data_IF_073885719648
#
_entry.id   IF_073885719648
#
_cell.length_a   1.000
_cell.length_b   1.000
_cell.length_c   1.000
_cell.angle_alpha   90.00
_cell.angle_beta   90.00
_cell.angle_gamma   90.00
#
_symmetry.space_group_name_H-M   'P 1'
#
loop_
_entity.id
_entity.type
_entity.pdbx_description
1 polymer ?
#
# COMPACT_ATOMS: atom_id res chain seq x y z
N UNK A 1 -15.54 -12.56 5.51
CA UNK A 1 -14.47 -12.74 4.13
C UNK A 1 -14.55 -11.51 3.83
N UNK A 2 -13.28 -10.83 3.87
CA UNK A 2 -13.16 -9.61 3.67
C UNK A 2 -13.20 -9.07 1.99
N UNK A 3 -13.48 -7.85 1.35
CA UNK A 3 -13.53 -7.48 -0.41
C UNK A 3 -12.23 -8.69 -1.11
N UNK A 4 -11.31 -8.27 -0.77
CA UNK A 4 -10.12 -8.97 -1.17
C UNK A 4 -10.51 -10.86 -1.37
N UNK A 5 -10.76 -11.54 -0.13
CA UNK A 5 -10.97 -12.86 -0.21
C UNK A 5 -12.36 -12.98 -0.93
N UNK A 6 -13.12 -12.68 -1.03
CA UNK A 6 -14.22 -12.39 -2.31
C UNK A 6 -13.68 -12.06 -3.52
N UNK A 7 -12.70 -11.94 -3.41
CA UNK A 7 -12.24 -11.30 -4.94
C UNK A 7 -11.47 -12.38 -5.17
N UNK A 8 -11.19 -13.62 -4.42
CA UNK A 8 -10.24 -14.69 -4.79
C UNK A 8 -9.00 -14.36 -4.28
N UNK A 9 -8.29 -13.21 -3.40
CA UNK A 9 -7.52 -12.85 -3.18
C UNK A 9 -6.55 -11.79 -3.19
N UNK A 10 -5.31 -11.54 -2.45
CA UNK A 10 -4.75 -10.24 -3.15
C UNK A 10 -4.33 -10.00 -4.39
N UNK A 11 -3.45 -10.78 -4.85
CA UNK A 11 -2.75 -10.77 -6.11
C UNK A 11 -4.25 -10.75 -7.00
N UNK A 12 -5.31 -11.14 -7.11
CA UNK A 12 -6.29 -11.51 -8.10
C UNK A 12 -7.25 -10.41 -8.12
N UNK A 13 -7.21 -9.35 -6.84
CA UNK A 13 -7.92 -7.83 -6.55
C UNK A 13 -6.81 -7.03 -7.09
N UNK A 14 -5.85 -7.30 -7.16
CA UNK A 14 -4.56 -5.85 -7.63
C UNK A 14 -4.70 -6.44 -9.48
N UNK A 15 -4.51 -7.92 -10.00
CA UNK A 15 -4.68 -7.96 -11.33
C UNK A 15 -6.15 -7.20 -12.09
N UNK A 16 -7.41 -7.43 -11.16
CA UNK A 16 -9.07 -6.45 -11.66
C UNK A 16 -8.60 -5.19 -11.61
N UNK A 17 -7.90 -4.85 -10.37
CA UNK A 17 -7.19 -2.83 -10.44
C UNK A 17 -6.43 -2.75 -11.48
N UNK A 18 -6.08 -3.75 -11.45
CA UNK A 18 -4.74 -3.26 -13.12
C UNK A 18 -5.54 -3.19 -14.44
N UNK A 19 -6.63 -4.74 -14.56
CA UNK A 19 -7.42 -4.47 -15.80
C UNK A 19 -8.15 -3.29 -16.04
N UNK A 20 -9.07 -3.03 -15.14
CA UNK A 20 -10.04 -1.74 -14.78
C UNK A 20 -9.35 -1.02 -15.32
N UNK A 21 -7.72 -0.31 -15.05
CA UNK A 21 -7.45 1.21 -15.14
C UNK A 21 -7.09 1.62 -16.58
N UNK A 22 -6.45 -0.08 -17.06
CA UNK A 22 -5.94 -0.18 -18.25
C UNK A 22 -6.59 -0.16 -19.13
N UNK A 23 -8.02 -0.53 -19.13
CA UNK A 23 -9.38 -0.67 -20.00
C UNK A 23 -10.26 0.37 -19.64
N UNK A 24 -10.19 1.17 -19.03
CA UNK A 24 -10.82 2.83 -18.84
C UNK A 24 -12.18 2.40 -18.02
N UNK A 25 -12.70 1.06 -17.05
CA UNK A 25 -13.50 0.52 -16.52
C UNK A 25 -13.44 0.81 -15.48
N UNK A 26 -14.91 1.56 -14.93
CA UNK A 26 -14.96 1.92 -13.25
C UNK A 26 -15.71 0.40 -12.63
N UNK A 27 -15.94 -0.86 -12.98
CA UNK A 27 -16.63 -1.50 -12.66
C UNK A 27 -16.01 -2.95 -13.09
N UNK A 28 -15.55 -3.42 -11.26
CA UNK A 28 -15.34 -5.28 -11.98
C UNK A 28 -16.51 -5.69 -11.85
N UNK A 29 -16.84 -7.55 -12.51
CA UNK A 29 -17.53 -8.10 -12.43
C UNK A 29 -17.27 -8.99 -11.54
N UNK A 30 -17.45 -9.84 -10.91
CA UNK A 30 -16.86 -11.45 -10.36
C UNK A 30 -18.28 -12.15 -9.91
N UNK A 31 -18.80 -12.91 -11.08
CA UNK A 31 -19.84 -13.59 -10.73
C UNK A 31 -21.27 -12.63 -10.70
N UNK A 32 -22.37 -13.08 -9.58
CA UNK A 32 -23.16 -11.61 -9.16
C UNK A 32 -22.57 -10.93 -8.83
N UNK A 33 -21.20 -10.34 -8.28
CA UNK A 33 -20.76 -9.42 -7.26
C UNK A 33 -19.94 -8.41 -8.35
N UNK A 34 -20.57 -6.97 -8.19
CA UNK A 34 -20.12 -5.70 -9.00
C UNK A 34 -19.74 -5.14 -7.62
N UNK A 35 -18.42 -4.37 -8.48
CA UNK A 35 -17.70 -3.46 -7.21
C UNK A 35 -16.78 -2.32 -8.28
N UNK A 36 -16.84 -1.22 -7.55
CA UNK A 36 -16.68 0.05 -8.27
C UNK A 36 -14.67 -0.28 -7.95
N UNK A 37 -14.08 0.70 -9.47
CA UNK A 37 -12.91 1.03 -9.21
C UNK A 37 -11.93 0.95 -7.93
N UNK A 38 -12.87 2.62 -7.15
CA UNK A 38 -12.46 2.66 -5.78
C UNK A 38 -12.44 2.19 -4.66
N UNK A 39 -13.75 1.19 -4.41
CA UNK A 39 -13.87 0.15 -3.56
C UNK A 39 -12.62 -0.53 -3.75
N UNK A 40 -12.07 -1.23 -4.84
CA UNK A 40 -11.13 -2.52 -4.70
C UNK A 40 -9.95 -1.50 -4.74
N UNK A 41 -9.68 -0.52 -5.20
CA UNK A 41 -8.40 0.16 -4.66
C UNK A 41 -8.55 0.63 -2.98
N UNK A 42 -9.28 1.03 -2.30
CA UNK A 42 -9.54 1.42 -1.06
C UNK A 42 -9.25 -0.24 -0.10
N UNK A 43 -9.72 -1.44 -0.56
CA UNK A 43 -10.09 -2.59 0.30
C UNK A 43 -8.09 -3.34 0.14
N UNK A 44 -7.42 -3.02 -1.35
CA UNK A 44 -6.25 -3.04 -1.62
C UNK A 44 -5.45 -2.16 -0.83
N UNK A 45 -5.46 -0.79 -0.14
CA UNK A 45 -4.87 -0.42 0.53
C UNK A 45 -4.88 -0.84 1.86
N UNK A 46 -5.78 -1.32 2.30
CA UNK A 46 -6.46 -1.66 4.09
C UNK A 46 -5.75 -3.25 3.82
N UNK A 47 -5.79 -3.68 3.10
CA UNK A 47 -5.57 -5.21 3.48
C UNK A 47 -3.62 -5.57 3.21
N UNK A 48 -3.17 -4.54 2.92
CA UNK A 48 -1.74 -4.40 2.47
C UNK A 48 -1.65 -3.78 4.04
N UNK A 49 -1.78 -2.74 4.13
CA UNK A 49 -2.03 -2.45 5.86
C UNK A 49 -1.81 -3.53 6.98
N UNK A 50 -2.97 -4.23 6.64
CA UNK A 50 -3.12 -5.24 7.68
C UNK A 50 -2.12 -6.10 7.90
N UNK A 51 -1.52 -6.96 6.55
CA UNK A 51 -0.56 -7.59 6.78
C UNK A 51 0.72 -7.62 6.38
N UNK A 52 1.48 -5.93 6.82
CA UNK A 52 2.63 -5.73 6.27
C UNK A 52 3.11 -5.91 4.73
N UNK A 53 2.13 -5.57 3.86
CA UNK A 53 2.45 -6.08 2.27
C UNK A 53 2.74 -4.46 2.12
N UNK A 54 3.95 -4.15 1.82
CA UNK A 54 4.30 -2.82 1.30
C UNK A 54 4.60 -2.94 -0.59
N UNK A 55 4.11 -1.97 -1.06
CA UNK A 55 4.43 -1.59 -2.40
C UNK A 55 5.18 -0.39 -2.63
N UNK A 56 5.58 -0.39 -3.74
CA UNK A 56 5.69 1.12 -4.54
C UNK A 56 4.82 1.89 -4.58
N UNK A 57 5.13 3.29 -3.71
CA UNK A 57 3.62 4.31 -3.23
C UNK A 57 2.96 4.13 -2.71
N UNK A 58 3.66 3.39 -1.75
CA UNK A 58 2.68 3.23 -0.43
C UNK A 58 3.49 4.04 0.49
N UNK A 59 2.81 4.86 1.17
CA UNK A 59 3.44 6.01 2.19
C UNK A 59 3.66 5.19 3.52
N UNK A 60 4.51 5.36 4.34
CA UNK A 60 5.35 4.82 5.90
C UNK A 60 5.91 5.64 6.20
N UNK A 61 5.41 5.85 7.72
CA UNK A 61 5.91 6.11 8.67
C UNK A 61 7.53 6.00 9.17
N UNK A 62 8.17 6.55 9.05
CA UNK A 62 9.95 6.46 9.88
C UNK A 62 10.73 7.48 10.63
N UNK A 63 10.65 7.30 11.79
CA UNK A 63 11.67 8.08 12.24
C UNK A 63 10.54 9.30 12.68
N UNK A 64 9.57 9.10 12.60
CA UNK A 64 8.27 10.59 12.45
C UNK A 64 7.98 11.18 11.24
N UNK A 65 8.66 10.79 10.58
CA UNK A 65 8.55 11.43 8.88
C UNK A 65 7.61 10.30 7.95
N UNK A 66 7.40 11.06 7.14
CA UNK A 66 6.21 10.50 6.10
C UNK A 66 7.20 10.32 5.06
N UNK A 67 7.24 8.88 4.42
CA UNK A 67 8.00 8.42 3.30
C UNK A 67 7.38 7.78 2.44
N UNK A 68 7.73 7.23 1.01
CA UNK A 68 6.84 7.06 -0.43
C UNK A 68 7.29 5.82 -0.81
N UNK A 69 8.05 5.22 -0.18
CA UNK A 69 8.58 3.87 -0.92
C UNK A 69 9.34 2.97 0.24
N UNK A 70 9.61 1.28 0.57
CA UNK A 70 10.50 0.70 0.94
C UNK A 70 10.64 -0.38 -0.13
N UNK A 71 11.78 -0.61 -0.69
CA UNK A 71 12.21 -1.47 -1.20
C UNK A 71 13.12 -2.21 -1.08
N UNK A 72 12.50 -3.71 -1.17
CA UNK A 72 13.13 -4.70 0.33
C UNK A 72 14.46 -5.20 -0.34
N UNK A 73 15.44 -5.43 0.54
CA UNK A 73 16.70 -5.59 -0.08
C UNK A 73 16.88 -7.30 -0.18
N UNK A 74 17.59 -7.78 -1.41
CA UNK A 74 17.80 -8.88 -1.59
C UNK A 74 19.60 -9.82 -0.87
N UNK A 75 19.79 -8.62 -0.16
CA UNK A 75 21.14 -8.60 0.15
C UNK A 75 20.84 -8.71 1.87
N UNK A 76 20.29 -8.27 2.42
CA UNK A 76 19.72 -7.90 3.75
C UNK A 76 18.44 -8.39 4.17
N UNK A 77 18.15 -9.51 4.76
CA UNK A 77 16.70 -10.23 5.27
C UNK A 77 16.14 -9.50 6.29
N UNK A 78 14.99 -8.80 5.27
CA UNK A 78 13.81 -8.18 6.64
C UNK A 78 14.50 -6.57 6.57
N UNK A 79 15.23 -6.03 5.84
CA UNK A 79 15.80 -4.79 5.41
C UNK A 79 14.91 -4.32 4.08
N UNK A 80 14.10 -2.92 4.22
CA UNK A 80 13.98 -2.62 2.61
C UNK A 80 15.14 -0.95 2.74
N UNK A 81 15.13 -0.47 1.61
CA UNK A 81 15.63 0.86 1.39
C UNK A 81 14.13 1.53 1.22
N UNK A 82 14.19 2.89 1.89
CA UNK A 82 13.45 3.57 1.98
C UNK A 82 13.84 5.14 2.10
N UNK A 83 12.28 6.21 1.51
CA UNK A 83 12.96 7.14 1.06
C UNK A 83 11.72 7.87 0.39
N UNK A 84 12.24 9.47 0.77
CA UNK A 84 11.30 10.53 0.03
C UNK A 84 11.00 10.87 -1.73
N UNK A 85 10.34 11.32 -1.54
CA UNK A 85 9.62 10.88 -3.56
C UNK A 85 11.10 11.63 -3.97
N UNK A 86 11.43 12.57 -3.54
CA UNK A 86 12.27 13.33 -4.34
C UNK A 86 14.16 13.03 -3.70
N UNK A 87 13.63 11.75 -3.25
CA UNK A 87 15.33 11.52 -2.34
C UNK A 87 16.33 10.91 -3.42
N UNK A 88 16.95 11.43 -4.13
CA UNK A 88 18.01 10.90 -4.78
C UNK A 88 18.81 9.23 -3.97
N UNK A 89 18.71 9.33 -2.74
CA UNK A 89 19.18 8.34 -1.73
C UNK A 89 18.29 8.07 -0.85
N UNK A 90 17.99 6.83 -0.89
CA UNK A 90 17.13 6.16 0.34
C UNK A 90 17.67 6.05 1.81
N UNK A 91 17.26 5.21 2.98
CA UNK A 91 18.41 4.58 3.77
C UNK A 91 17.22 3.23 4.29
N UNK A 92 18.80 2.24 4.21
CA UNK A 92 18.05 1.17 4.53
C UNK A 92 17.56 0.80 6.13
N UNK A 93 16.34 0.20 6.32
CA UNK A 93 15.74 0.17 7.53
C UNK A 93 14.95 -1.36 7.37
N UNK A 94 15.28 -1.52 8.82
CA UNK A 94 14.41 -3.06 9.21
C UNK A 94 12.77 -2.80 9.06
N UNK A 95 12.06 -3.45 8.68
CA UNK A 95 10.64 -3.52 8.80
C UNK A 95 9.88 -3.19 10.17
N UNK A 96 10.33 -3.93 11.19
CA UNK A 96 10.26 -3.00 12.28
C UNK A 96 10.34 -2.06 13.17
N UNK A 97 11.09 -0.95 12.03
CA UNK A 97 11.20 0.48 12.18
C UNK A 97 10.57 1.29 11.02
N UNK A 98 9.76 0.58 10.81
CA UNK A 98 8.56 1.60 10.05
C UNK A 98 7.01 0.75 9.51
N UNK A 99 5.98 1.41 9.56
CA UNK A 99 4.46 1.19 9.35
C UNK A 99 4.40 1.98 8.25
N UNK A 100 3.00 1.34 7.09
CA UNK A 100 2.25 2.23 6.74
C UNK A 100 1.50 3.32 7.25
N UNK A 101 1.62 4.45 6.66
CA UNK A 101 0.56 5.84 6.62
C UNK A 101 -0.34 5.74 7.42
N UNK A 102 -1.48 6.03 7.88
CA UNK A 102 -2.97 6.42 7.79
C UNK A 102 -2.97 7.10 6.99
N UNK A 103 -4.69 7.20 6.90
CA UNK A 103 -5.08 8.46 5.70
C UNK A 103 -4.73 9.93 6.72
N UNK A 104 -4.84 10.15 7.70
CA UNK A 104 -4.87 11.30 8.68
C UNK A 104 -3.43 11.75 8.80
N UNK A 105 -2.28 10.92 8.62
CA UNK A 105 -0.86 11.21 8.28
C UNK A 105 -1.03 11.25 6.90
N UNK A 106 -0.73 11.18 6.18
CA UNK A 106 -0.94 11.37 4.18
C UNK A 106 -1.24 12.66 4.37
N UNK A 107 -2.76 12.92 5.07
CA UNK A 107 -3.31 14.26 4.69
C UNK A 107 -2.51 15.37 5.24
N UNK A 108 -2.01 15.14 6.86
CA UNK A 108 -1.07 15.86 7.69
C UNK A 108 -0.05 15.89 7.18
N UNK A 109 0.72 14.82 5.98
CA UNK A 109 2.51 15.18 5.39
C UNK A 109 3.17 14.44 6.77
N UNK A 110 2.94 14.30 8.05
CA UNK A 110 3.30 13.87 9.06
C UNK A 110 3.13 12.72 9.94
N UNK A 111 4.01 12.13 10.66
CA UNK A 111 3.76 11.41 11.89
C UNK A 111 2.57 12.26 13.07
N UNK A 112 1.25 11.75 13.31
CA UNK A 112 0.36 12.58 14.01
C UNK A 112 0.78 12.55 15.56
N UNK A 113 0.89 13.07 16.40
CA UNK A 113 1.40 12.81 17.55
C UNK A 113 -0.20 12.26 18.76
N UNK A 114 -0.10 11.43 19.10
CA UNK A 114 -0.80 10.73 19.91
C UNK A 114 -0.75 11.63 21.28
N UNK A 115 -2.16 12.57 21.42
CA UNK A 115 -2.70 13.19 22.45
C UNK A 115 -2.63 12.14 23.95
#
# INVERSE_FOLDING_TARGET
>A
MNLIEQLGGYERAKDGLHRLKLEKKDLLTCGDFVVVESEIDAALIEYRRQHNIFETDDYIIHDGELKVFAMWSSAVEGCAYIGYAYAENGEMAHKDEFRHATDEEIKAGKRLEVS
#
